data_IF_693079352243
#
_entry.id   IF_693079352243
#
_cell.length_a   1.000
_cell.length_b   1.000
_cell.length_c   1.000
_cell.angle_alpha   90.00
_cell.angle_beta   90.00
_cell.angle_gamma   90.00
#
_symmetry.space_group_name_H-M   'P 1'
#
loop_
_entity.id
_entity.type
_entity.pdbx_description
1 polymer ?
#
# COMPACT_ATOMS: atom_id res chain seq x y z
N UNK A 1 49.76 31.64 -32.13
CA UNK A 1 49.28 31.76 -31.02
C UNK A 1 47.76 32.07 -31.31
N UNK A 2 46.64 31.17 -31.89
CA UNK A 2 45.67 31.65 -32.24
C UNK A 2 45.02 32.67 -31.45
N UNK A 3 44.78 33.64 -32.10
CA UNK A 3 43.63 35.19 -31.39
C UNK A 3 42.52 34.74 -31.65
N UNK A 4 41.76 35.02 -30.20
CA UNK A 4 40.54 34.25 -30.46
C UNK A 4 39.29 35.52 -30.84
N UNK A 5 38.75 35.60 -31.88
CA UNK A 5 37.93 36.25 -33.01
C UNK A 5 36.74 36.64 -31.52
N UNK A 6 36.40 37.28 -31.05
CA UNK A 6 35.47 37.45 -30.37
C UNK A 6 34.22 38.06 -31.31
N UNK A 7 32.90 37.64 -31.33
CA UNK A 7 32.22 37.76 -32.39
C UNK A 7 31.70 39.84 -31.45
N UNK A 8 31.80 40.42 -32.50
CA UNK A 8 31.17 42.14 -32.17
C UNK A 8 29.62 42.63 -31.88
N UNK A 9 29.01 42.26 -31.44
CA UNK A 9 27.53 41.76 -30.93
C UNK A 9 27.22 43.50 -31.95
N UNK A 10 27.76 44.39 -32.08
CA UNK A 10 27.70 45.74 -32.95
C UNK A 10 27.49 45.50 -34.44
N UNK A 11 28.03 44.06 -34.76
CA UNK A 11 27.69 43.62 -36.08
C UNK A 11 26.36 43.10 -36.60
N UNK A 12 25.67 42.31 -35.42
CA UNK A 12 24.55 41.59 -35.57
C UNK A 12 23.59 42.62 -35.47
N UNK A 13 23.62 43.91 -35.42
CA UNK A 13 22.82 44.95 -35.39
C UNK A 13 21.01 44.55 -34.95
N UNK A 14 20.23 45.74 -35.30
CA UNK A 14 18.84 45.22 -34.56
C UNK A 14 18.26 44.38 -35.43
N UNK A 15 18.39 43.31 -35.90
CA UNK A 15 17.79 42.57 -37.30
C UNK A 15 17.03 41.59 -36.40
N UNK A 16 15.60 41.26 -36.87
CA UNK A 16 14.96 40.48 -35.85
C UNK A 16 14.59 39.00 -37.19
N UNK A 17 15.71 37.84 -37.00
CA UNK A 17 15.87 36.89 -37.77
C UNK A 17 14.68 36.18 -37.69
N UNK A 18 14.16 36.29 -36.07
CA UNK A 18 12.87 35.35 -36.10
C UNK A 18 11.72 35.77 -35.61
N UNK A 19 10.46 35.74 -36.80
CA UNK A 19 9.46 36.22 -36.64
C UNK A 19 8.18 34.72 -36.48
N UNK A 20 7.31 34.78 -35.59
CA UNK A 20 6.20 33.82 -35.39
C UNK A 20 5.29 34.13 -36.17
N UNK A 21 4.70 32.75 -36.80
CA UNK A 21 3.70 33.15 -37.70
C UNK A 21 2.32 33.63 -37.42
N UNK A 22 1.16 34.02 -37.50
CA UNK A 22 0.05 34.67 -37.40
C UNK A 22 -0.72 33.68 -36.63
N UNK A 23 -1.14 34.03 -35.53
CA UNK A 23 -1.78 32.96 -34.46
C UNK A 23 -1.11 31.73 -34.03
N UNK A 24 0.20 31.75 -33.51
CA UNK A 24 1.16 30.67 -33.66
C UNK A 24 0.09 30.00 -31.79
N UNK A 25 0.19 30.85 -31.17
CA UNK A 25 0.28 31.09 -29.55
C UNK A 25 -1.62 30.23 -29.52
N UNK A 26 -2.78 31.02 -30.32
CA UNK A 26 -3.71 30.37 -30.07
C UNK A 26 -4.20 28.84 -30.68
N UNK A 27 -3.70 28.80 -31.82
CA UNK A 27 -3.78 27.63 -32.42
C UNK A 27 -3.06 26.29 -31.78
N UNK A 28 -2.04 26.54 -31.32
CA UNK A 28 -1.37 25.52 -30.00
C UNK A 28 -1.66 25.85 -28.95
N UNK A 29 -2.49 26.45 -28.54
CA UNK A 29 -3.01 26.63 -27.30
C UNK A 29 -4.26 25.79 -27.14
N UNK A 30 -5.23 26.07 -28.60
CA UNK A 30 -6.39 25.18 -29.18
C UNK A 30 -6.23 23.45 -29.02
N UNK A 31 -5.00 22.89 -29.90
CA UNK A 31 -4.65 22.16 -30.08
C UNK A 31 -3.73 21.36 -28.97
N UNK A 32 -3.53 21.62 -28.03
CA UNK A 32 -3.62 21.19 -26.59
C UNK A 32 -4.28 21.10 -25.39
N UNK A 33 -5.66 22.30 -25.48
CA UNK A 33 -6.35 22.10 -25.02
C UNK A 33 -7.38 21.06 -25.17
N UNK A 34 -7.23 20.15 -27.03
CA UNK A 34 -8.14 18.86 -27.46
C UNK A 34 -7.48 18.05 -26.75
N UNK A 35 -6.02 17.78 -26.64
CA UNK A 35 -5.06 16.64 -26.53
C UNK A 35 -5.04 16.62 -24.96
N UNK A 36 -6.07 17.42 -23.79
CA UNK A 36 -5.66 16.99 -22.40
C UNK A 36 -6.99 17.35 -21.83
N UNK A 37 -8.37 17.71 -23.24
CA UNK A 37 -9.64 16.84 -22.54
C UNK A 37 -9.61 15.68 -22.27
N UNK A 38 -9.12 14.91 -21.35
CA UNK A 38 -9.13 13.83 -21.40
C UNK A 38 -10.95 13.34 -21.08
N UNK A 39 -10.96 12.75 -22.36
CA UNK A 39 -12.72 12.15 -22.73
C UNK A 39 -12.73 11.29 -21.31
N UNK A 40 -13.07 11.39 -20.23
CA UNK A 40 -13.34 10.29 -19.33
C UNK A 40 -14.95 9.74 -19.21
N UNK A 41 -15.19 9.09 -20.56
CA UNK A 41 -15.59 8.35 -21.41
C UNK A 41 -16.10 7.56 -19.62
N UNK A 42 -17.25 7.02 -18.39
CA UNK A 42 -16.90 6.68 -17.52
C UNK A 42 -16.95 5.44 -17.88
N UNK A 43 -15.35 4.18 -17.84
CA UNK A 43 -14.88 3.17 -18.24
C UNK A 43 -16.01 2.32 -16.75
N UNK A 44 -17.79 1.95 -17.25
CA UNK A 44 -18.36 1.51 -16.79
C UNK A 44 -17.88 -0.22 -16.70
N UNK A 45 -16.92 -0.85 -15.77
CA UNK A 45 -17.08 -1.96 -15.98
C UNK A 45 -18.08 -3.00 -15.44
N UNK A 46 -19.06 -3.23 -16.17
CA UNK A 46 -19.88 -4.57 -16.00
C UNK A 46 -18.89 -5.34 -15.80
N UNK A 47 -18.86 -5.89 -14.39
CA UNK A 47 -18.17 -7.10 -13.78
C UNK A 47 -19.14 -7.92 -14.24
N UNK A 48 -18.89 -9.13 -14.54
CA UNK A 48 -19.88 -10.46 -15.18
C UNK A 48 -20.78 -10.77 -13.75
N UNK A 49 -22.01 -11.01 -13.88
CA UNK A 49 -22.88 -11.93 -13.03
C UNK A 49 -22.13 -13.07 -12.75
N UNK A 50 -20.99 -13.55 -13.08
CA UNK A 50 -20.54 -14.99 -12.70
C UNK A 50 -19.62 -14.61 -11.85
N UNK A 51 -19.18 -13.95 -11.89
CA UNK A 51 -17.63 -13.03 -10.50
C UNK A 51 -18.06 -12.87 -9.37
N UNK A 52 -19.68 -12.77 -8.87
CA UNK A 52 -20.23 -12.66 -7.58
C UNK A 52 -20.07 -14.40 -7.52
N UNK A 53 -20.34 -15.29 -7.68
CA UNK A 53 -20.24 -16.66 -7.39
C UNK A 53 -18.96 -16.80 -6.66
N UNK A 54 -17.98 -16.25 -7.36
CA UNK A 54 -16.68 -16.78 -7.01
C UNK A 54 -16.41 -16.03 -5.34
N UNK A 55 -16.34 -14.80 -5.35
CA UNK A 55 -16.20 -13.80 -3.94
C UNK A 55 -17.34 -14.10 -2.93
N UNK A 56 -18.61 -14.07 -3.53
CA UNK A 56 -19.38 -15.04 -2.21
C UNK A 56 -18.77 -16.53 -1.64
N UNK A 57 -18.44 -17.26 -2.36
CA UNK A 57 -17.44 -18.74 -2.41
C UNK A 57 -16.52 -18.28 -0.93
N UNK A 58 -15.48 -17.57 -1.54
CA UNK A 58 -14.37 -16.88 -0.38
C UNK A 58 -14.69 -16.32 1.17
N UNK A 59 -16.00 -15.46 0.87
CA UNK A 59 -16.38 -14.58 2.17
C UNK A 59 -16.38 -16.23 3.12
N UNK A 60 -17.68 -17.19 2.46
CA UNK A 60 -17.85 -18.10 2.99
C UNK A 60 -17.04 -18.82 3.64
N UNK A 61 -15.79 -19.42 3.63
CA UNK A 61 -14.80 -19.91 3.81
C UNK A 61 -13.91 -19.07 4.81
N UNK A 62 -13.94 -17.91 4.58
CA UNK A 62 -13.17 -16.66 5.35
C UNK A 62 -14.08 -17.00 6.77
N UNK A 63 -15.54 -16.51 6.88
CA UNK A 63 -16.22 -17.16 8.46
C UNK A 63 -16.68 -18.23 8.69
N UNK A 64 -16.23 -19.49 8.10
CA UNK A 64 -16.21 -21.16 8.56
C UNK A 64 -14.69 -21.25 9.24
N UNK A 65 -13.86 -20.81 8.38
CA UNK A 65 -12.42 -20.75 9.28
C UNK A 65 -12.60 -20.33 10.72
N UNK A 66 -12.89 -19.17 10.59
CA UNK A 66 -13.28 -17.85 11.74
C UNK A 66 -14.33 -18.61 13.12
N UNK A 67 -15.18 -19.12 12.39
CA UNK A 67 -15.86 -20.37 13.31
C UNK A 67 -15.37 -21.22 13.72
N UNK A 68 -14.43 -22.13 13.30
CA UNK A 68 -13.77 -23.59 13.08
C UNK A 68 -12.59 -23.62 14.46
N UNK A 69 -11.90 -22.03 14.21
CA UNK A 69 -9.98 -21.29 15.00
C UNK A 69 -10.84 -20.94 16.43
N UNK A 70 -12.55 -20.09 16.68
CA UNK A 70 -13.01 -19.88 17.66
C UNK A 70 -12.96 -20.81 18.71
N UNK A 71 -13.85 -21.92 18.34
CA UNK A 71 -13.85 -22.88 18.78
C UNK A 71 -13.13 -23.95 19.75
N UNK A 72 -11.75 -24.08 18.89
CA UNK A 72 -10.39 -24.35 19.37
C UNK A 72 -10.05 -23.46 20.35
N UNK A 73 -10.29 -21.93 20.20
CA UNK A 73 -9.65 -21.18 21.04
C UNK A 73 -9.96 -21.30 22.53
N UNK A 74 -11.63 -21.40 22.38
CA UNK A 74 -12.36 -21.61 23.63
C UNK A 74 -11.76 -22.88 24.69
N UNK A 75 -11.63 -23.59 23.71
CA UNK A 75 -10.50 -24.74 24.43
C UNK A 75 -9.42 -24.33 25.48
N UNK A 76 -8.69 -23.97 24.22
CA UNK A 76 -7.24 -23.28 25.16
C UNK A 76 -7.65 -22.38 25.98
N UNK A 77 -8.26 -21.44 25.69
CA UNK A 77 -8.29 -20.55 27.04
C UNK A 77 -8.95 -21.40 28.41
N UNK A 78 -9.71 -22.07 28.13
CA UNK A 78 -10.69 -23.15 29.19
C UNK A 78 -9.25 -23.66 29.98
N UNK A 79 -8.13 -24.40 29.18
CA UNK A 79 -7.41 -25.06 29.50
C UNK A 79 -6.31 -24.02 30.36
N UNK A 80 -6.03 -22.74 29.75
CA UNK A 80 -4.88 -21.81 29.95
C UNK A 80 -5.59 -21.64 32.02
N UNK A 81 -6.58 -21.36 32.14
CA UNK A 81 -8.12 -20.47 33.10
C UNK A 81 -7.40 -22.19 34.21
N UNK A 82 -8.14 -22.92 34.07
CA UNK A 82 -7.75 -24.96 34.79
C UNK A 82 -6.54 -24.24 35.16
N UNK A 83 -5.17 -24.13 34.71
CA UNK A 83 -3.84 -24.34 35.09
C UNK A 83 -3.21 -22.99 35.70
N UNK A 84 -3.87 -22.11 35.70
CA UNK A 84 -3.46 -21.09 36.07
C UNK A 84 -4.18 -20.98 37.79
N UNK A 85 -5.60 -21.74 37.92
CA UNK A 85 -6.29 -21.82 38.97
C UNK A 85 -5.46 -22.80 39.85
N UNK A 86 -4.80 -24.01 39.47
CA UNK A 86 -4.43 -24.94 40.12
C UNK A 86 -2.98 -24.14 40.65
N UNK A 87 -2.30 -23.42 39.40
CA UNK A 87 -0.72 -22.81 40.05
C UNK A 87 -1.40 -21.85 41.77
N UNK A 88 -2.16 -21.21 41.41
CA UNK A 88 -2.98 -20.20 42.60
C UNK A 88 -2.27 -20.61 43.66
N UNK A 89 -2.95 -21.76 44.00
CA UNK A 89 -3.05 -22.78 44.84
C UNK A 89 -1.59 -23.53 45.64
N UNK A 90 -1.01 -23.37 44.73
CA UNK A 90 0.26 -23.99 45.66
C UNK A 90 0.67 -22.95 46.23
N UNK A 91 1.45 -23.56 47.23
CA UNK A 91 2.38 -22.32 47.61
C UNK A 91 3.43 -21.90 47.66
N UNK A 92 4.21 -20.86 47.03
CA UNK A 92 5.15 -20.31 46.62
C UNK A 92 6.52 -21.12 47.43
N UNK A 93 6.60 -20.86 48.52
CA UNK A 93 7.79 -21.45 49.49
C UNK A 93 7.65 -22.98 49.16
N UNK A 94 6.96 -23.55 48.89
CA UNK A 94 6.68 -25.35 48.79
C UNK A 94 7.87 -25.48 47.32
N UNK A 95 7.90 -24.53 46.26
CA UNK A 95 8.13 -24.66 45.25
C UNK A 95 9.39 -24.17 44.78
N UNK A 96 10.04 -23.25 45.97
CA UNK A 96 11.09 -22.83 46.68
C UNK A 96 12.18 -24.40 46.99
N UNK A 97 11.68 -24.95 47.78
CA UNK A 97 12.24 -25.71 48.48
C UNK A 97 12.20 -27.63 47.43
N UNK A 98 11.25 -27.62 46.67
CA UNK A 98 11.60 -28.77 45.46
C UNK A 98 12.71 -28.18 44.61
N UNK A 99 12.60 -26.90 44.23
CA UNK A 99 14.22 -26.81 43.75
C UNK A 99 15.47 -27.16 44.22
N UNK A 100 15.47 -26.11 45.64
CA UNK A 100 16.61 -26.53 46.22
C UNK A 100 16.64 -28.16 46.44
N UNK A 101 15.84 -29.14 46.76
CA UNK A 101 15.76 -30.74 46.94
C UNK A 101 16.61 -31.22 45.86
N UNK A 102 16.09 -30.84 44.04
CA UNK A 102 16.46 -31.40 43.21
C UNK A 102 17.79 -30.76 42.66
N UNK A 103 18.52 -30.11 43.27
CA UNK A 103 20.32 -29.26 43.02
C UNK A 103 20.39 -29.83 43.70
N UNK A 104 20.06 -30.88 45.12
CA UNK A 104 21.05 -31.80 46.14
C UNK A 104 21.72 -33.18 45.71
N UNK A 105 20.70 -33.44 44.51
CA UNK A 105 20.79 -34.39 44.00
C UNK A 105 21.99 -34.58 42.40
#
# INVERSE_FOLDING_TARGET
MEENKYIEMQKIGNRRPFSVPENYFEDFTAQMVSLTVESSAPKRSLVRPWMYGAVASLIGVVMLGQVFLSNNKKQELASETYDTYILSQVNENSIIDYYLASETD
#
